data_IF_149133429048
#
_entry.id   IF_149133429048
#
_cell.length_a   1.000
_cell.length_b   1.000
_cell.length_c   1.000
_cell.angle_alpha   90.00
_cell.angle_beta   90.00
_cell.angle_gamma   90.00
#
_symmetry.space_group_name_H-M   'P 1'
#
loop_
_entity.id
_entity.type
_entity.pdbx_description
1 polymer ?
#
# COMPACT_ATOMS: atom_id res chain seq x y z
N UNK A 1 -26.30 -29.52 -20.68
CA UNK A 1 -25.02 -28.90 -21.10
C UNK A 1 -24.99 -28.25 -19.64
N UNK A 2 -23.44 -28.29 -19.59
CA UNK A 2 -22.74 -27.75 -18.04
C UNK A 2 -22.49 -26.29 -18.85
N UNK A 3 -23.10 -25.06 -18.19
CA UNK A 3 -22.90 -23.61 -18.29
C UNK A 3 -21.17 -23.51 -17.34
N UNK A 4 -20.19 -23.73 -18.49
CA UNK A 4 -19.17 -23.06 -17.99
C UNK A 4 -18.81 -21.58 -17.72
N UNK A 5 -19.23 -20.84 -16.28
CA UNK A 5 -19.22 -19.87 -15.73
C UNK A 5 -17.85 -19.70 -16.02
N UNK A 6 -17.26 -18.73 -17.29
CA UNK A 6 -15.77 -18.16 -17.16
C UNK A 6 -15.38 -17.24 -15.90
N UNK A 7 -14.91 -17.56 -15.31
CA UNK A 7 -14.00 -17.02 -14.33
C UNK A 7 -14.04 -15.58 -14.41
N UNK A 8 -14.76 -14.55 -14.59
CA UNK A 8 -14.95 -13.38 -15.02
C UNK A 8 -13.44 -12.45 -14.04
N UNK A 9 -12.22 -12.09 -14.87
CA UNK A 9 -11.74 -10.72 -14.23
C UNK A 9 -12.27 -9.77 -13.61
N UNK A 10 -11.85 -9.13 -12.56
CA UNK A 10 -12.48 -7.52 -12.08
C UNK A 10 -11.78 -6.72 -13.18
N UNK A 11 -10.97 -6.84 -13.94
CA UNK A 11 -11.28 -6.25 -15.02
C UNK A 11 -12.27 -6.19 -16.08
N UNK A 12 -12.68 -7.35 -16.05
CA UNK A 12 -13.53 -7.74 -17.29
C UNK A 12 -14.78 -7.19 -16.70
N UNK A 13 -15.18 -7.42 -15.34
CA UNK A 13 -16.66 -6.36 -15.08
C UNK A 13 -16.22 -5.25 -14.96
N UNK A 14 -14.83 -4.76 -14.46
CA UNK A 14 -14.47 -3.28 -14.83
C UNK A 14 -15.07 -2.43 -15.52
N UNK A 15 -14.74 -2.82 -16.77
CA UNK A 15 -15.63 -2.88 -17.94
C UNK A 15 -16.92 -2.20 -18.40
N UNK A 16 -17.57 -2.94 -17.64
CA UNK A 16 -19.13 -2.50 -17.66
C UNK A 16 -20.08 -2.19 -16.98
N UNK A 17 -19.22 -1.72 -15.93
CA UNK A 17 -20.01 -1.27 -14.70
C UNK A 17 -19.60 0.65 -14.34
N UNK A 18 -20.30 1.14 -14.57
CA UNK A 18 -19.96 2.84 -14.34
C UNK A 18 -19.91 3.28 -12.59
N UNK A 19 -20.32 1.93 -11.45
CA UNK A 19 -19.85 2.67 -10.04
C UNK A 19 -19.64 1.14 -9.70
N UNK A 20 -19.10 1.20 -8.33
CA UNK A 20 -18.79 0.35 -7.50
C UNK A 20 -20.23 -0.70 -6.75
N UNK A 21 -20.07 -1.97 -6.73
CA UNK A 21 -21.21 -2.37 -6.42
C UNK A 21 -21.52 -2.18 -4.88
N UNK A 22 -22.57 -1.69 -4.18
CA UNK A 22 -22.75 -1.34 -2.92
C UNK A 22 -22.30 -2.39 -1.96
N UNK A 23 -22.23 -3.27 -1.77
CA UNK A 23 -20.89 -4.64 -0.87
C UNK A 23 -19.85 -4.23 -0.77
N UNK A 24 -19.36 -3.53 -1.27
CA UNK A 24 -17.87 -2.90 -1.72
C UNK A 24 -17.76 -1.78 -1.03
N UNK A 25 -18.95 -1.00 -0.91
CA UNK A 25 -19.02 0.93 -0.57
C UNK A 25 -18.93 0.59 1.27
N UNK A 26 -17.49 0.62 1.30
CA UNK A 26 -17.09 1.09 2.95
C UNK A 26 -18.48 1.85 3.85
N UNK A 27 -18.90 1.91 5.15
CA UNK A 27 -19.69 2.83 6.08
C UNK A 27 -18.66 4.22 5.79
N UNK A 28 -19.44 5.03 6.42
CA UNK A 28 -18.79 6.80 5.79
C UNK A 28 -18.15 6.70 6.74
N UNK A 29 -17.96 5.77 7.95
CA UNK A 29 -17.06 6.64 8.84
C UNK A 29 -15.66 5.80 8.73
N UNK A 30 -15.65 4.80 7.70
CA UNK A 30 -14.30 4.40 7.22
C UNK A 30 -14.16 4.76 6.17
N UNK A 31 -14.36 5.19 5.30
CA UNK A 31 -14.17 6.21 4.18
C UNK A 31 -12.68 7.43 4.23
N UNK A 32 -11.91 7.13 3.45
CA UNK A 32 -10.83 8.23 3.85
C UNK A 32 -11.64 9.15 3.35
N UNK A 33 -11.29 10.87 3.74
CA UNK A 33 -11.27 11.73 3.57
C UNK A 33 -10.18 12.38 2.95
N UNK A 34 -10.80 12.52 1.55
CA UNK A 34 -9.32 12.80 0.49
C UNK A 34 -8.80 14.41 0.53
N UNK A 35 -9.55 15.00 0.94
CA UNK A 35 -9.07 16.82 1.68
C UNK A 35 -8.37 16.34 2.93
N UNK A 36 -8.17 15.42 3.92
CA UNK A 36 -6.59 15.73 5.14
C UNK A 36 -6.20 14.49 4.40
N UNK A 37 -5.85 14.38 3.35
CA UNK A 37 -4.29 13.67 2.93
C UNK A 37 -3.62 14.76 2.44
N UNK A 38 -2.63 14.77 3.60
CA UNK A 38 -1.58 15.63 3.38
C UNK A 38 -0.59 14.66 2.73
N UNK A 39 -0.24 16.24 1.48
CA UNK A 39 0.44 15.76 0.37
C UNK A 39 1.91 15.80 0.51
N UNK A 40 1.99 16.81 1.52
CA UNK A 40 3.70 17.76 2.10
C UNK A 40 4.37 16.98 3.42
N UNK A 41 5.34 16.16 3.40
CA UNK A 41 6.31 16.63 4.59
C UNK A 41 7.36 15.45 4.15
N UNK A 42 6.47 14.16 4.76
CA UNK A 42 7.54 13.30 5.70
C UNK A 42 7.01 12.00 4.36
N UNK A 43 8.48 11.74 3.42
CA UNK A 43 8.34 10.53 2.61
C UNK A 43 8.41 8.92 3.11
N UNK A 44 8.31 8.60 3.05
CA UNK A 44 8.15 7.32 4.08
C UNK A 44 9.81 6.71 3.90
N UNK A 45 10.19 6.33 5.39
CA UNK A 45 11.41 5.90 4.79
C UNK A 45 11.93 5.24 3.73
N UNK A 46 13.42 5.35 2.96
CA UNK A 46 13.64 4.12 1.75
C UNK A 46 15.05 4.07 2.62
N UNK A 47 15.23 2.36 2.56
CA UNK A 47 16.45 1.98 3.22
C UNK A 47 17.24 1.57 2.12
N UNK A 48 18.47 1.65 2.03
CA UNK A 48 19.18 1.24 1.02
C UNK A 48 19.91 -0.13 1.94
N UNK A 49 19.45 -1.15 1.49
CA UNK A 49 19.96 -2.97 1.76
C UNK A 49 21.67 -2.81 1.43
N UNK A 50 21.98 -2.49 0.14
CA UNK A 50 23.23 -2.76 -0.42
C UNK A 50 24.25 -3.32 0.55
N UNK A 51 24.72 -2.72 1.34
CA UNK A 51 25.99 -2.51 2.66
C UNK A 51 25.56 -3.13 3.34
N UNK A 52 24.77 -3.72 3.76
CA UNK A 52 23.87 -4.61 4.62
C UNK A 52 24.87 -5.84 5.48
N UNK A 53 25.56 -6.32 4.70
CA UNK A 53 26.72 -6.89 5.19
C UNK A 53 28.33 -6.56 4.76
N UNK A 54 28.39 -5.06 4.56
CA UNK A 54 29.28 -4.43 4.57
C UNK A 54 29.85 -3.51 5.52
N UNK A 55 31.17 -2.96 5.43
CA UNK A 55 30.94 -1.94 6.44
C UNK A 55 30.46 -0.93 7.49
N UNK A 56 29.46 -0.49 6.18
CA UNK A 56 28.02 0.53 6.96
C UNK A 56 26.80 -0.41 7.10
N UNK A 57 26.90 -1.77 7.87
CA UNK A 57 26.29 -2.67 8.78
C UNK A 57 25.63 -1.62 9.84
N UNK A 58 26.02 -1.01 10.27
CA UNK A 58 25.70 -0.32 11.78
C UNK A 58 24.70 0.58 10.75
N UNK A 59 24.73 1.71 10.69
CA UNK A 59 24.26 2.64 9.87
C UNK A 59 22.71 2.47 9.20
N UNK A 60 22.39 1.07 8.63
CA UNK A 60 21.94 0.11 8.26
C UNK A 60 20.91 -0.34 9.24
N UNK A 61 21.30 -0.76 10.02
CA UNK A 61 20.53 -1.65 11.16
C UNK A 61 19.81 0.24 12.25
N UNK A 62 20.70 1.46 11.91
CA UNK A 62 20.26 2.52 12.72
C UNK A 62 19.16 2.84 11.84
N UNK A 63 19.26 2.93 10.95
CA UNK A 63 18.28 3.36 9.79
C UNK A 63 16.98 2.34 10.23
N UNK A 64 17.14 1.54 9.88
CA UNK A 64 16.22 0.24 9.86
C UNK A 64 15.41 0.70 11.45
N UNK A 65 16.07 0.99 13.03
CA UNK A 65 15.48 0.67 14.16
C UNK A 65 14.86 2.34 14.24
N UNK A 66 15.30 3.33 13.55
CA UNK A 66 14.75 4.74 13.17
C UNK A 66 13.03 4.33 12.76
N UNK A 67 13.41 3.94 11.63
CA UNK A 67 11.89 3.95 11.05
C UNK A 67 11.12 2.86 11.53
N UNK A 68 11.53 2.21 11.79
CA UNK A 68 11.10 0.84 13.34
C UNK A 68 10.01 1.85 14.07
N UNK A 69 10.38 2.21 15.06
CA UNK A 69 10.14 3.21 15.94
C UNK A 69 9.54 4.39 15.51
N UNK A 70 9.75 5.02 14.91
CA UNK A 70 9.16 6.38 14.49
C UNK A 70 7.91 6.65 13.69
N UNK A 71 8.21 5.77 12.69
CA UNK A 71 7.32 5.46 11.52
C UNK A 71 6.35 4.53 11.47
N UNK A 72 7.07 3.00 11.98
CA UNK A 72 6.47 1.78 11.89
C UNK A 72 6.38 0.80 10.70
N UNK A 73 6.47 1.75 9.13
CA UNK A 73 7.50 0.79 8.20
C UNK A 73 7.58 1.91 7.13
N UNK A 74 8.74 1.48 6.40
CA UNK A 74 9.16 1.58 5.23
C UNK A 74 9.85 1.34 3.86
N UNK A 75 10.60 1.77 3.21
CA UNK A 75 10.55 1.21 2.13
C UNK A 75 12.32 0.71 1.45
N UNK A 76 12.24 -0.53 0.83
CA UNK A 76 13.40 -1.41 0.10
C UNK A 76 13.44 -1.18 -1.04
#
# INVERSE_FOLDING_TARGET
>A
EASATSKLLVSDIASVIDHVPSNYVRPISDRPNLSEVETSGDSIPLIDLEELNGPYRADIIHQLAHACSTYGFFQI
#
